data_IF_159408757374
#
_entry.id   IF_159408757374
#
_cell.length_a   1.000
_cell.length_b   1.000
_cell.length_c   1.000
_cell.angle_alpha   90.00
_cell.angle_beta   90.00
_cell.angle_gamma   90.00
#
_symmetry.space_group_name_H-M   'P 1'
#
loop_
_entity.id
_entity.type
_entity.pdbx_description
1 polymer ?
#
# COMPACT_ATOMS: atom_id res chain seq x y z
N UNK A 1 -15.37 -14.25 5.76
CA UNK A 1 -13.84 -14.05 5.44
C UNK A 1 -12.75 -14.08 6.74
N UNK A 2 -11.56 -14.54 6.12
CA UNK A 2 -10.97 -14.18 7.31
C UNK A 2 -9.41 -13.84 6.55
N UNK A 3 -9.14 -12.85 7.56
CA UNK A 3 -7.81 -11.32 7.49
C UNK A 3 -6.84 -11.61 8.48
N UNK A 4 -5.72 -11.72 8.07
CA UNK A 4 -4.80 -11.89 9.10
C UNK A 4 -3.79 -11.11 8.66
N UNK A 5 -2.74 -10.79 9.61
CA UNK A 5 -1.08 -10.43 9.24
C UNK A 5 0.17 -11.44 9.96
N UNK A 6 1.05 -11.55 8.95
CA UNK A 6 1.93 -11.76 9.74
C UNK A 6 3.13 -10.95 10.01
N UNK A 7 4.06 -10.95 10.86
CA UNK A 7 5.14 -10.32 11.10
C UNK A 7 6.57 -10.76 9.66
N UNK A 8 7.28 -9.63 9.35
CA UNK A 8 8.39 -10.02 8.81
C UNK A 8 9.63 -9.90 9.61
N UNK A 9 10.23 -11.09 9.26
CA UNK A 9 12.04 -11.05 10.43
C UNK A 9 12.40 -9.84 10.42
N UNK A 10 13.05 -9.94 11.70
CA UNK A 10 13.66 -8.13 12.03
C UNK A 10 14.65 -7.63 10.96
N UNK A 11 15.14 -8.37 10.33
CA UNK A 11 16.26 -7.61 8.89
C UNK A 11 15.05 -7.17 8.08
N UNK A 12 13.94 -7.44 7.99
CA UNK A 12 13.18 -6.93 6.63
C UNK A 12 12.08 -5.74 7.43
N UNK A 13 12.02 -6.29 8.81
CA UNK A 13 10.94 -5.18 9.51
C UNK A 13 10.93 -3.24 8.90
N UNK A 14 12.45 -2.76 8.85
CA UNK A 14 12.54 -1.44 8.21
C UNK A 14 11.80 -1.22 6.91
N UNK A 15 11.59 -2.33 5.97
CA UNK A 15 11.05 -1.88 4.52
C UNK A 15 9.90 -2.48 4.74
N UNK A 16 9.47 -3.96 5.40
CA UNK A 16 8.11 -4.37 5.15
C UNK A 16 7.15 -4.34 6.38
N UNK A 17 6.30 -3.65 6.32
CA UNK A 17 5.47 -3.44 7.10
C UNK A 17 5.00 -4.65 8.00
N UNK A 18 4.23 -5.52 6.95
CA UNK A 18 3.93 -6.88 7.39
C UNK A 18 3.53 -7.60 6.31
N UNK A 19 3.52 -8.77 6.30
CA UNK A 19 2.72 -9.90 5.05
C UNK A 19 1.16 -10.31 5.57
N UNK A 20 0.18 -10.21 4.43
CA UNK A 20 -1.01 -10.43 5.06
C UNK A 20 -1.39 -11.70 3.92
N UNK A 21 -2.92 -12.14 4.66
CA UNK A 21 -3.60 -12.98 4.10
C UNK A 21 -4.96 -12.82 4.06
N UNK A 22 -5.65 -13.21 2.96
CA UNK A 22 -7.38 -12.91 2.47
C UNK A 22 -7.62 -14.05 2.43
N UNK A 23 -8.45 -14.39 2.76
CA UNK A 23 -9.30 -15.94 2.81
C UNK A 23 -10.81 -15.31 2.65
N UNK A 24 -11.96 -15.95 1.91
CA UNK A 24 -13.31 -15.85 1.36
C UNK A 24 -13.43 -17.23 0.50
N UNK A 25 -14.69 -17.66 1.09
CA UNK A 25 -15.99 -18.57 0.44
C UNK A 25 -16.75 -17.67 0.44
N UNK A 26 -17.16 -17.70 -1.28
CA UNK A 26 -18.28 -17.19 -2.03
C UNK A 26 -19.51 -18.06 -1.33
N UNK A 27 -20.49 -17.49 -1.37
CA UNK A 27 -21.92 -18.23 -0.79
C UNK A 27 -23.15 -18.58 -2.04
N UNK A 28 -23.90 -18.80 -2.68
CA UNK A 28 -25.04 -18.66 -3.22
C UNK A 28 -25.48 -17.17 -2.97
N UNK A 29 -26.08 -16.65 -2.03
CA UNK A 29 -26.45 -15.79 -1.64
C UNK A 29 -25.22 -14.44 -1.91
N UNK A 30 -23.97 -14.38 -2.29
CA UNK A 30 -23.08 -13.94 -2.27
C UNK A 30 -22.06 -14.12 -3.77
N UNK A 31 -22.40 -14.02 -5.03
CA UNK A 31 -22.08 -14.76 -5.92
C UNK A 31 -20.61 -13.97 -6.32
N UNK A 32 -20.32 -13.07 -6.36
CA UNK A 32 -19.07 -12.17 -6.24
C UNK A 32 -18.95 -11.31 -4.83
N UNK A 33 -17.63 -11.17 -5.27
CA UNK A 33 -16.81 -10.15 -4.06
C UNK A 33 -16.04 -8.94 -4.65
N UNK A 34 -16.48 -8.19 -4.68
CA UNK A 34 -15.57 -6.80 -4.95
C UNK A 34 -14.69 -6.24 -3.91
N UNK A 35 -13.48 -6.06 -4.15
CA UNK A 35 -12.31 -5.69 -3.50
C UNK A 35 -11.88 -4.44 -3.60
N UNK A 36 -12.12 -2.67 -3.01
CA UNK A 36 -11.79 -1.60 -3.36
C UNK A 36 -10.43 -1.23 -3.04
N UNK A 37 -9.15 -1.67 -3.38
CA UNK A 37 -7.62 -0.85 -2.92
C UNK A 37 -7.49 0.62 -2.76
N UNK A 38 -7.54 1.23 -1.55
CA UNK A 38 -7.62 2.72 -1.41
C UNK A 38 -6.29 2.94 -1.67
N UNK A 39 -5.30 4.15 -1.93
CA UNK A 39 -4.70 4.87 -1.85
C UNK A 39 -4.02 4.85 -0.71
N UNK A 40 -2.46 4.12 0.01
CA UNK A 40 -2.29 4.34 0.88
C UNK A 40 -0.76 4.86 1.08
N UNK A 41 -0.24 5.10 -0.45
CA UNK A 41 1.34 4.81 -0.83
C UNK A 41 2.02 4.00 -0.24
N UNK A 42 1.66 2.77 -0.02
CA UNK A 42 2.55 1.48 0.04
C UNK A 42 3.01 0.92 -1.42
N UNK A 43 3.50 0.30 -1.02
CA UNK A 43 3.62 -1.17 -2.38
C UNK A 43 3.15 -1.83 -1.92
N UNK A 44 2.49 -3.22 -2.71
CA UNK A 44 2.17 -4.34 -2.62
C UNK A 44 2.60 -5.41 -3.32
N UNK A 45 3.50 -6.50 -2.81
CA UNK A 45 3.51 -7.52 -3.57
C UNK A 45 2.11 -9.19 -3.35
N UNK A 46 1.38 -9.10 -4.25
CA UNK A 46 0.21 -10.14 -4.33
C UNK A 46 0.24 -10.71 -4.77
N UNK A 47 -0.18 -12.29 -4.05
CA UNK A 47 0.03 -13.58 -4.94
C UNK A 47 -1.45 -14.18 -4.88
N UNK A 48 -2.06 -14.48 -5.73
CA UNK A 48 -3.32 -14.94 -5.92
C UNK A 48 -3.08 -16.69 -5.55
N UNK A 49 -2.84 -17.19 -4.46
CA UNK A 49 -2.92 -18.86 -4.79
C UNK A 49 -3.90 -19.79 -4.71
N UNK A 50 -5.51 -18.85 -4.56
CA UNK A 50 -6.54 -19.56 -5.19
C UNK A 50 -7.60 -18.53 -5.57
N UNK A 51 -7.81 -18.80 -6.89
CA UNK A 51 -9.03 -17.85 -7.66
C UNK A 51 -8.12 -16.29 -7.64
N UNK A 52 -8.07 -15.45 -8.94
CA UNK A 52 -7.83 -14.04 -9.22
C UNK A 52 -8.64 -13.25 -9.18
N UNK A 53 -8.72 -12.07 -8.99
CA UNK A 53 -9.15 -11.06 -9.42
C UNK A 53 -8.86 -10.10 -10.86
N UNK A 54 -10.14 -10.01 -11.22
CA UNK A 54 -10.70 -8.87 -12.69
C UNK A 54 -10.17 -7.42 -11.69
N UNK A 55 -9.29 -6.41 -12.84
CA UNK A 55 -9.67 -5.30 -12.33
C UNK A 55 -10.76 -5.09 -12.81
N UNK A 56 -11.60 -3.64 -12.22
CA UNK A 56 -12.37 -3.18 -12.81
C UNK A 56 -12.19 -1.43 -13.14
N UNK A 57 -12.07 -1.50 -14.66
CA UNK A 57 -11.66 -0.08 -15.27
C UNK A 57 -12.92 0.58 -15.91
N UNK A 58 -13.02 2.07 -16.03
CA UNK A 58 -14.00 2.71 -16.47
C UNK A 58 -13.77 1.87 -18.59
N UNK A 59 -12.84 1.33 -18.77
CA UNK A 59 -12.30 0.20 -20.31
C UNK A 59 -13.19 -1.01 -20.01
N UNK A 60 -13.43 -1.09 -18.84
CA UNK A 60 -14.57 -2.73 -18.84
C UNK A 60 -13.40 -3.53 -17.75
N UNK A 61 -13.19 -5.20 -17.74
CA UNK A 61 -12.77 -5.55 -16.78
C UNK A 61 -11.26 -6.22 -17.29
N UNK A 62 -9.98 -6.15 -16.99
CA UNK A 62 -8.78 -6.74 -17.08
C UNK A 62 -8.72 -7.55 -15.89
N UNK A 63 -7.61 -8.72 -16.98
CA UNK A 63 -7.34 -9.57 -15.63
C UNK A 63 -6.23 -8.84 -14.61
N UNK A 64 -6.48 -8.57 -13.38
CA UNK A 64 -5.78 -8.49 -12.31
C UNK A 64 -4.67 -9.85 -12.06
N UNK A 65 -3.46 -9.92 -12.68
CA UNK A 65 -2.93 -11.06 -12.05
C UNK A 65 -1.98 -11.47 -10.70
N UNK A 66 -1.54 -12.21 -10.57
CA UNK A 66 -0.09 -11.72 -9.15
C UNK A 66 0.69 -10.88 -9.61
N UNK A 67 1.20 -10.26 -8.85
CA UNK A 67 2.17 -8.78 -9.15
C UNK A 67 2.45 -7.64 -8.27
N UNK A 68 3.67 -7.17 -8.71
CA UNK A 68 3.02 -5.90 -8.15
C UNK A 68 2.16 -4.51 -8.45
N UNK A 69 1.64 -3.93 -6.88
CA UNK A 69 0.85 -2.74 -7.03
C UNK A 69 1.84 -1.86 -6.55
N UNK A 70 2.65 -1.06 -7.21
CA UNK A 70 2.61 -0.01 -6.69
C UNK A 70 2.26 1.50 -6.12
N UNK A 71 3.14 2.16 -5.25
CA UNK A 71 2.44 2.93 -4.76
C UNK A 71 1.33 3.80 -5.36
N UNK A 72 0.13 3.94 -5.05
CA UNK A 72 -0.96 4.69 -6.36
C UNK A 72 -1.15 5.82 -5.05
N UNK A 73 -1.86 6.82 -6.25
CA UNK A 73 -2.61 8.09 -4.84
C UNK A 73 -3.98 8.01 -5.77
N UNK A 74 -4.33 6.80 -6.69
CA UNK A 74 -5.76 6.26 -6.59
C UNK A 74 -6.02 5.31 -5.53
N UNK A 75 -7.71 5.26 -5.88
CA UNK A 75 -8.29 3.84 -5.42
C UNK A 75 -8.09 3.05 -6.87
N UNK A 76 -8.15 1.87 -6.60
CA UNK A 76 -8.63 0.53 -7.55
C UNK A 76 -9.54 -0.23 -6.87
N UNK A 77 -10.53 -0.84 -8.28
CA UNK A 77 -11.30 -1.95 -8.16
C UNK A 77 -11.38 -2.69 -8.74
N UNK A 78 -11.41 -4.19 -7.94
CA UNK A 78 -11.49 -5.85 -8.25
C UNK A 78 -12.14 -6.31 -8.08
N UNK A 79 -12.60 -7.82 -8.84
CA UNK A 79 -14.20 -8.34 -8.54
C UNK A 79 -13.47 -9.91 -8.50
N UNK A 80 -13.66 -10.69 -8.23
CA UNK A 80 -13.86 -12.33 -8.27
C UNK A 80 -15.38 -12.69 -8.03
N UNK A 81 -15.30 -14.07 -9.05
CA UNK A 81 -16.44 -14.77 -9.13
C UNK A 81 -16.19 -16.35 -8.57
N UNK A 82 -15.15 -16.30 -7.50
CA UNK A 82 -15.12 -17.63 -7.26
C UNK A 82 -14.62 -17.27 -5.89
N UNK A 83 -14.10 -18.53 -5.15
CA UNK A 83 -13.60 -18.36 -3.52
C UNK A 83 -12.84 -18.02 -3.80
N UNK A 84 -11.43 -17.52 -2.88
CA UNK A 84 -10.18 -17.27 -2.95
C UNK A 84 -9.55 -17.35 -2.15
N UNK A 85 -8.09 -16.67 -2.14
CA UNK A 85 -6.99 -17.05 -1.36
C UNK A 85 -5.84 -16.02 -2.05
N UNK A 86 -5.88 -14.99 -1.07
CA UNK A 86 -4.72 -13.55 -1.52
C UNK A 86 -2.97 -14.15 -0.18
N UNK A 87 -2.40 -14.04 -0.70
CA UNK A 87 -1.14 -13.63 0.13
C UNK A 87 -0.30 -12.37 -0.47
N UNK A 88 -0.16 -11.68 0.32
CA UNK A 88 0.71 -10.17 0.28
C UNK A 88 1.73 -9.97 1.26
N UNK A 89 2.32 -9.01 0.42
CA UNK A 89 3.09 -8.21 1.74
C UNK A 89 3.14 -6.44 1.25
N UNK A 90 2.98 -5.81 2.32
CA UNK A 90 2.96 -4.18 2.27
C UNK A 90 4.37 -4.14 2.62
N UNK A 91 5.36 -3.45 1.38
CA UNK A 91 6.36 -2.65 1.14
C UNK A 91 6.24 -1.05 1.39
N UNK A 92 7.13 -0.51 2.32
CA UNK A 92 7.26 0.87 2.76
C UNK A 92 7.96 1.21 1.09
N UNK A 93 7.64 2.50 0.83
CA UNK A 93 7.83 2.98 -0.60
C UNK A 93 9.33 3.63 -0.94
N UNK A 94 9.90 3.53 0.14
CA UNK A 94 11.90 3.82 -0.07
C UNK A 94 12.29 2.33 0.13
N UNK A 95 11.39 1.29 0.27
CA UNK A 95 12.02 0.45 -0.12
C UNK A 95 11.90 -0.41 -1.57
N UNK A 96 11.13 0.54 -2.15
CA UNK A 96 11.58 -0.17 -3.63
C UNK A 96 12.50 -0.32 -4.03
N UNK A 97 13.68 1.42 -3.88
CA UNK A 97 14.70 1.20 -4.79
C UNK A 97 15.75 0.69 -4.41
N UNK A 98 15.42 0.08 -2.88
CA UNK A 98 16.31 -1.24 -2.67
C UNK A 98 16.21 -2.63 -2.24
N UNK A 99 15.25 -3.57 -2.97
CA UNK A 99 14.95 -4.14 -3.59
C UNK A 99 15.07 -4.70 -4.73
N UNK A 100 14.87 -3.52 -5.64
CA UNK A 100 14.31 -3.41 -7.16
C UNK A 100 14.93 -2.51 -8.08
N UNK A 101 16.24 -1.99 -7.47
CA UNK A 101 17.35 -0.93 -8.00
C UNK A 101 16.64 0.34 -8.88
N UNK A 102 15.03 0.36 -8.85
CA UNK A 102 14.90 1.59 -9.46
C UNK A 102 13.86 2.66 -8.83
N UNK A 103 14.11 4.04 -9.24
CA UNK A 103 13.10 4.41 -8.20
C UNK A 103 11.66 4.95 -8.12
N UNK A 104 11.27 5.18 -6.83
CA UNK A 104 10.07 4.34 -6.33
C UNK A 104 9.09 6.05 -7.72
N UNK A 105 9.47 6.77 -7.87
CA UNK A 105 8.93 7.10 -8.75
C UNK A 105 8.60 7.23 -10.02
N UNK A 106 9.35 6.42 -10.46
CA UNK A 106 9.62 5.59 -12.26
C UNK A 106 7.95 4.50 -11.88
N UNK A 107 7.62 4.23 -10.72
CA UNK A 107 6.64 2.77 -10.94
C UNK A 107 5.52 3.76 -10.14
N UNK A 108 5.18 4.48 -9.80
CA UNK A 108 3.91 5.04 -9.73
C UNK A 108 2.82 4.72 -10.10
N UNK A 109 1.95 4.65 -9.58
CA UNK A 109 0.93 4.04 -9.93
C UNK A 109 0.66 2.76 -10.97
N UNK A 110 1.72 2.34 -11.03
CA UNK A 110 1.86 0.68 -11.65
C UNK A 110 1.35 -0.63 -11.09
N UNK A 111 1.17 -1.38 -11.98
CA UNK A 111 0.64 -2.78 -11.64
C UNK A 111 1.08 -3.37 -12.64
N UNK A 112 2.75 -4.47 -12.48
CA UNK A 112 2.88 -5.08 -13.36
C UNK A 112 3.47 -6.38 -12.29
N UNK A 113 3.25 -7.60 -13.39
CA UNK A 113 3.42 -8.88 -13.22
C UNK A 113 4.31 -9.45 -13.16
N UNK A 114 4.60 -10.34 -11.97
CA UNK A 114 6.01 -10.63 -11.80
C UNK A 114 7.27 -10.79 -13.18
N UNK A 115 6.61 -11.69 -14.00
CA UNK A 115 7.46 -11.92 -15.18
C UNK A 115 7.45 -10.71 -15.78
N UNK A 116 6.96 -9.80 -16.14
CA UNK A 116 7.07 -8.59 -16.58
C UNK A 116 8.16 -7.99 -15.92
N UNK A 117 8.42 -7.45 -14.20
CA UNK A 117 8.76 -7.08 -13.83
C UNK A 117 10.02 -7.49 -13.21
N UNK A 118 9.98 -8.82 -13.06
CA UNK A 118 11.56 -9.07 -12.41
C UNK A 118 11.85 -10.76 -13.11
N UNK A 119 11.33 -10.48 -14.19
CA UNK A 119 11.98 -11.88 -15.41
C UNK A 119 11.67 -13.03 -14.59
N UNK A 120 12.68 -14.08 -15.07
CA UNK A 120 12.92 -15.62 -14.46
C UNK A 120 12.72 -15.32 -13.24
N UNK A 121 13.33 -14.80 -12.32
CA UNK A 121 13.25 -14.25 -10.67
C UNK A 121 12.04 -14.07 -10.20
N UNK A 122 10.77 -13.33 -11.34
CA UNK A 122 9.29 -13.46 -10.88
C UNK A 122 9.32 -14.54 -10.65
N UNK A 123 8.83 -15.11 -11.96
CA UNK A 123 8.27 -16.23 -12.25
C UNK A 123 8.60 -17.39 -10.86
N UNK A 124 10.01 -17.65 -11.20
CA UNK A 124 10.23 -18.73 -10.17
C UNK A 124 9.83 -18.37 -8.56
N UNK A 125 9.52 -17.37 -8.28
CA UNK A 125 9.33 -16.13 -6.66
C UNK A 125 7.72 -16.68 -6.67
N UNK A 126 7.05 -16.79 -7.88
CA UNK A 126 5.50 -16.92 -7.93
C UNK A 126 5.09 -18.65 -8.01
N UNK A 127 5.91 -19.10 -8.55
CA UNK A 127 5.55 -20.43 -8.53
C UNK A 127 5.54 -21.29 -6.97
N UNK A 128 7.01 -20.87 -6.59
CA UNK A 128 7.16 -21.32 -4.98
C UNK A 128 6.32 -20.84 -3.90
N UNK A 129 5.56 -19.83 -4.62
CA UNK A 129 4.26 -18.78 -3.15
C UNK A 129 3.20 -19.72 -3.67
N UNK A 130 3.26 -20.35 -4.92
CA UNK A 130 1.40 -20.74 -5.68
C UNK A 130 1.78 -22.16 -4.72
N UNK A 131 2.95 -23.01 -4.87
CA UNK A 131 2.95 -24.61 -4.61
C UNK A 131 3.58 -24.38 -2.69
N UNK A 132 3.51 -23.73 -2.38
CA UNK A 132 4.00 -23.00 -0.82
C UNK A 132 2.95 -24.04 -0.07
N UNK A 133 2.70 -24.83 1.01
CA UNK A 133 1.66 -25.61 1.65
C UNK A 133 0.83 -25.05 2.51
N UNK A 134 1.21 -24.09 3.10
CA UNK A 134 0.41 -22.68 4.10
C UNK A 134 1.36 -21.17 3.80
N UNK A 135 0.76 -20.67 4.64
CA UNK A 135 0.84 -19.09 4.23
C UNK A 135 1.96 -19.03 4.95
N UNK A 136 2.65 -19.25 6.49
CA UNK A 136 4.41 -19.18 6.82
C UNK A 136 4.84 -20.01 5.86
N UNK A 137 4.95 -20.70 5.16
CA UNK A 137 5.84 -20.82 4.03
C UNK A 137 6.09 -20.11 2.86
N UNK A 138 5.11 -19.42 2.48
CA UNK A 138 4.90 -18.23 1.74
C UNK A 138 5.62 -16.87 2.54
N UNK A 139 4.68 -16.56 3.39
CA UNK A 139 5.93 -15.45 4.20
C UNK A 139 7.53 -15.96 4.48
N UNK A 140 7.83 -16.93 4.45
CA UNK A 140 9.22 -17.55 4.27
C UNK A 140 9.99 -17.05 3.15
N UNK A 141 9.14 -17.89 1.90
CA UNK A 141 9.86 -17.61 0.92
C UNK A 141 9.90 -16.11 0.49
N UNK A 142 8.91 -15.51 0.45
CA UNK A 142 8.94 -14.05 0.31
C UNK A 142 10.20 -13.17 1.11
N UNK A 143 10.35 -13.93 2.48
CA UNK A 143 11.09 -13.21 3.29
C UNK A 143 12.71 -13.86 2.75
N UNK A 144 12.92 -14.69 2.31
CA UNK A 144 14.43 -15.03 1.80
C UNK A 144 14.32 -14.27 0.38
N UNK A 145 13.84 -13.92 -0.48
CA UNK A 145 13.59 -13.59 -1.80
C UNK A 145 14.17 -11.69 -1.20
N UNK A 146 13.51 -11.18 -0.41
CA UNK A 146 13.15 -9.88 -0.13
C UNK A 146 14.93 -9.71 0.81
N UNK A 147 15.12 -10.77 1.61
CA UNK A 147 16.77 -10.49 2.05
C UNK A 147 17.92 -10.34 0.88
N UNK A 148 17.03 -11.54 -0.26
CA UNK A 148 18.70 -12.01 -0.65
C UNK A 148 18.94 -10.49 -1.64
N UNK A 149 17.45 -9.82 -2.32
CA UNK A 149 17.72 -8.50 -2.84
C UNK A 149 17.81 -7.30 -2.06
N UNK A 150 17.89 -7.50 -0.39
CA UNK A 150 18.34 -6.07 0.32
C UNK A 150 20.10 -6.04 0.38
N UNK A 151 20.55 -8.09 0.65
CA UNK A 151 22.23 -7.83 0.73
C UNK A 151 22.76 -7.61 -0.53
N UNK A 152 21.87 -7.84 -1.66
CA UNK A 152 22.80 -6.99 -2.91
C UNK A 152 22.66 -5.33 -3.48
N UNK A 153 21.88 -5.01 -2.55
CA UNK A 153 21.49 -3.61 -2.54
C UNK A 153 22.70 -2.71 -2.39
N UNK A 154 23.11 -1.59 -3.22
CA UNK A 154 24.30 -0.87 -2.53
C UNK A 154 23.71 0.24 -1.39
N UNK A 155 24.17 0.54 -0.33
CA UNK A 155 23.06 1.30 0.45
C UNK A 155 23.55 2.81 0.04
N UNK A 156 22.42 3.41 -0.66
CA UNK A 156 22.34 4.92 -1.17
C UNK A 156 22.12 5.56 0.25
N UNK A 157 22.72 6.87 0.19
CA UNK A 157 22.33 7.81 1.54
C UNK A 157 21.22 7.65 1.68
N UNK A 158 20.91 7.36 2.93
CA UNK A 158 19.70 7.04 3.85
C UNK A 158 18.83 8.06 4.16
N UNK A 159 18.86 9.43 4.67
CA UNK A 159 18.69 10.28 5.19
C UNK A 159 17.21 10.32 4.03
N UNK A 160 17.25 10.72 3.07
CA UNK A 160 15.43 10.86 2.99
C UNK A 160 14.64 9.65 3.12
N UNK A 161 14.67 8.39 3.04
CA UNK A 161 14.71 6.80 3.36
C UNK A 161 14.09 7.45 5.34
N UNK A 162 15.35 7.75 5.82
CA UNK A 162 14.81 8.14 7.41
C UNK A 162 13.71 9.19 7.17
N UNK A 163 13.98 10.45 6.64
CA UNK A 163 13.09 11.27 6.36
C UNK A 163 11.08 11.03 6.25
N UNK A 164 11.19 9.93 5.26
CA UNK A 164 9.88 9.32 4.43
C UNK A 164 9.42 8.51 5.79
N UNK A 165 10.12 7.84 6.56
CA UNK A 165 10.00 6.76 7.77
C UNK A 165 9.61 7.81 9.07
N UNK A 166 10.53 8.82 9.27
CA UNK A 166 9.64 9.63 10.03
C UNK A 166 8.54 10.59 9.85
N UNK A 167 7.61 11.12 8.96
CA UNK A 167 6.80 11.39 8.28
C UNK A 167 5.87 9.97 8.51
N UNK A 168 5.96 9.13 8.13
CA UNK A 168 5.20 7.69 7.99
C UNK A 168 4.99 7.49 9.86
N UNK A 169 5.88 7.48 10.55
CA UNK A 169 5.55 7.09 12.35
C UNK A 169 5.56 8.28 12.92
N UNK A 170 5.75 9.59 12.70
CA UNK A 170 5.70 10.53 13.67
C UNK A 170 4.38 11.08 13.70
N UNK A 171 3.55 11.05 13.05
CA UNK A 171 2.21 12.20 12.64
C UNK A 171 2.31 13.29 12.71
N UNK A 172 3.63 14.24 12.45
CA UNK A 172 3.92 15.61 13.28
C UNK A 172 3.23 16.35 11.81
N UNK A 173 2.39 17.33 12.17
CA UNK A 173 1.76 18.36 11.14
C UNK A 173 3.27 19.37 11.17
N UNK A 174 4.06 18.65 10.23
CA UNK A 174 5.39 19.53 9.59
C UNK A 174 4.69 19.94 8.19
N UNK A 175 5.08 21.07 7.90
CA UNK A 175 5.14 21.56 6.67
C UNK A 175 6.35 20.85 5.65
N UNK A 176 6.50 20.86 4.01
CA UNK A 176 7.98 20.07 3.68
C UNK A 176 8.80 21.67 3.47
N UNK A 177 8.60 23.09 4.54
CA UNK A 177 9.69 23.27 4.25
C UNK A 177 10.45 23.32 5.40
N UNK A 178 9.42 22.35 6.80
CA UNK A 178 10.47 22.46 7.43
C UNK A 178 10.90 20.67 7.70
N UNK A 179 10.30 20.15 7.36
CA UNK A 179 11.22 18.73 6.82
C UNK A 179 12.39 18.97 6.23
N UNK A 180 12.54 19.87 4.82
CA UNK A 180 13.61 20.06 4.01
C UNK A 180 14.83 20.59 5.09
N UNK A 181 14.33 21.55 5.90
CA UNK A 181 15.07 22.08 6.92
C UNK A 181 16.24 21.43 8.02
N UNK A 182 15.04 20.35 8.36
CA UNK A 182 15.09 19.20 9.25
C UNK A 182 16.89 18.01 8.74
N UNK A 183 16.61 18.03 7.03
CA UNK A 183 17.24 17.14 6.94
C UNK A 183 18.99 18.35 5.86
N UNK A 184 18.87 19.70 6.42
CA UNK A 184 19.62 20.72 5.61
C UNK A 184 19.60 20.07 4.18
N UNK A 185 17.93 20.32 3.73
CA UNK A 185 18.29 20.37 2.11
C UNK A 185 17.57 21.94 1.47
N UNK A 186 17.68 22.19 0.43
CA UNK A 186 16.77 22.92 0.10
C UNK A 186 15.41 22.23 -0.65
N UNK A 187 13.99 22.95 0.01
CA UNK A 187 12.41 22.13 -0.32
C UNK A 187 12.88 21.92 -1.97
N UNK A 188 13.83 22.57 -2.75
CA UNK A 188 13.51 21.60 -4.54
C UNK A 188 14.21 20.69 -4.18
N UNK A 189 15.30 20.62 -3.72
CA UNK A 189 16.03 19.42 -3.07
C UNK A 189 15.17 17.85 -2.50
N UNK A 190 14.42 18.44 -1.42
CA UNK A 190 14.11 17.51 -0.64
C UNK A 190 12.61 17.33 -1.40
N UNK A 191 11.68 17.52 -2.19
CA UNK A 191 10.87 17.66 -3.12
C UNK A 191 11.07 16.26 -4.47
N UNK A 192 11.93 16.82 -4.44
CA UNK A 192 12.86 15.76 -5.98
C UNK A 192 13.30 14.47 -5.18
N UNK A 193 14.08 14.42 -4.13
CA UNK A 193 14.80 13.05 -3.64
C UNK A 193 13.74 12.53 -3.13
N UNK A 194 12.60 13.04 -2.06
CA UNK A 194 11.47 12.81 -1.58
C UNK A 194 10.79 11.71 -2.66
N UNK A 195 10.53 12.31 -3.95
CA UNK A 195 9.74 11.69 -4.69
C UNK A 195 10.29 11.01 -5.42
N UNK A 196 11.36 10.38 -5.12
CA UNK A 196 12.42 9.26 -5.74
C UNK A 196 12.16 8.13 -5.10
N UNK A 197 12.18 8.46 -3.81
CA UNK A 197 11.92 7.52 -2.68
C UNK A 197 10.29 6.75 -2.44
N UNK A 198 9.55 7.99 -2.42
CA UNK A 198 8.58 7.72 -2.31
C UNK A 198 7.51 7.94 -3.10
N UNK A 199 7.58 7.80 -4.40
CA UNK A 199 6.96 7.74 -5.48
C UNK A 199 6.64 9.34 -5.95
N UNK A 200 5.33 9.75 -5.12
CA UNK A 200 4.90 11.26 -4.76
C UNK A 200 5.94 12.19 -4.24
N UNK A 201 5.13 13.31 -4.78
CA UNK A 201 5.90 14.55 -3.66
C UNK A 201 5.55 14.28 -1.96
N UNK A 202 6.55 14.96 -1.48
CA UNK A 202 6.03 15.33 0.33
C UNK A 202 4.81 16.02 0.09
N UNK A 203 4.08 16.46 -0.41
CA UNK A 203 2.89 17.53 -0.44
C UNK A 203 2.08 16.00 -0.37
N UNK A 204 1.74 15.33 -1.91
CA UNK A 204 0.78 14.16 -1.77
C UNK A 204 0.99 13.33 -0.73
N UNK A 205 2.06 12.90 -0.67
CA UNK A 205 2.22 12.07 0.46
C UNK A 205 1.74 12.49 1.77
N UNK A 206 1.86 13.30 2.37
CA UNK A 206 1.34 14.33 3.70
C UNK A 206 0.07 13.91 3.51
N UNK A 207 -1.08 14.17 2.60
CA UNK A 207 -2.12 14.31 2.45
C UNK A 207 -2.53 12.42 2.36
N UNK A 208 -2.29 11.61 2.17
CA UNK A 208 -2.10 10.33 2.07
C UNK A 208 -2.01 9.65 4.14
N UNK A 209 -0.59 10.27 4.62
CA UNK A 209 -0.82 10.07 5.89
C UNK A 209 -1.79 10.03 6.88
N UNK A 210 -2.52 12.04 6.01
CA UNK A 210 -3.33 12.79 7.28
C UNK A 210 -4.88 12.01 6.98
N UNK A 211 -5.11 11.05 5.67
CA UNK A 211 -6.07 10.05 5.25
C UNK A 211 -6.19 9.11 6.69
N UNK A 212 -5.06 8.69 6.14
CA UNK A 212 -4.65 7.22 7.19
C UNK A 212 -5.00 7.37 8.41
N UNK A 213 -4.24 8.32 9.01
CA UNK A 213 -4.56 8.42 10.54
C UNK A 213 -6.25 9.08 10.71
N UNK A 214 -6.84 9.89 9.83
CA UNK A 214 -8.42 9.88 9.86
C UNK A 214 -9.22 8.78 9.89
N UNK A 215 -8.87 7.67 9.20
CA UNK A 215 -9.08 6.37 9.23
C UNK A 215 -9.11 5.79 10.69
N UNK A 216 -8.09 5.73 10.73
CA UNK A 216 -7.61 5.01 12.29
C UNK A 216 -8.56 5.71 13.15
N UNK A 217 -8.33 7.20 13.27
CA UNK A 217 -9.09 7.49 14.43
C UNK A 217 -10.84 7.67 14.04
N UNK A 218 -11.18 7.04 13.19
CA UNK A 218 -12.39 7.07 13.03
C UNK A 218 -13.30 5.76 14.20
N UNK A 219 -14.08 6.61 15.12
CA UNK A 219 -15.07 6.02 16.42
C UNK A 219 -16.38 6.30 16.05
N UNK A 220 -17.13 5.81 16.26
CA UNK A 220 -18.50 6.09 16.64
C UNK A 220 -18.83 7.57 17.14
N UNK A 221 -17.99 7.92 18.01
CA UNK A 221 -17.93 8.90 19.13
C UNK A 221 -17.49 10.50 18.55
N UNK A 222 -16.89 10.39 17.32
CA UNK A 222 -16.41 11.38 16.92
C UNK A 222 -17.58 12.03 15.56
N UNK A 223 -17.33 13.15 15.42
CA UNK A 223 -17.93 13.86 14.05
C UNK A 223 -17.18 14.18 13.08
N UNK A 224 -17.28 13.79 11.78
CA UNK A 224 -16.43 13.89 10.83
C UNK A 224 -15.54 15.22 10.94
N UNK A 225 -16.32 16.47 11.13
CA UNK A 225 -15.36 17.93 11.32
C UNK A 225 -14.74 17.43 12.47
N UNK A 226 -14.75 16.72 13.84
CA UNK A 226 -13.99 16.99 14.48
C UNK A 226 -12.71 15.78 14.38
N UNK A 227 -12.55 14.55 13.50
CA UNK A 227 -11.89 14.14 13.06
C UNK A 227 -10.79 15.04 12.05
N UNK A 228 -11.32 15.13 11.13
CA UNK A 228 -10.66 16.37 9.82
C UNK A 228 -10.28 17.32 10.92
N UNK A 229 -10.34 17.86 11.59
CA UNK A 229 -9.18 18.95 12.62
C UNK A 229 -8.35 18.33 13.43
N UNK A 230 -8.82 17.17 14.04
CA UNK A 230 -7.65 16.24 14.69
C UNK A 230 -6.74 15.76 13.94
N UNK A 231 -6.83 15.73 12.70
CA UNK A 231 -5.75 14.86 11.53
C UNK A 231 -5.62 16.07 10.83
N UNK A 232 -5.32 17.56 11.45
CA UNK A 232 -4.58 18.68 10.35
C UNK A 232 -5.28 19.21 9.30
N UNK A 233 -6.52 18.25 9.17
CA UNK A 233 -7.03 19.19 7.80
C UNK A 233 -7.89 20.69 8.29
N UNK A 234 -7.84 21.54 7.30
CA UNK A 234 -7.85 22.79 7.16
C UNK A 234 -9.30 23.02 7.57
N UNK A 235 -9.98 21.94 6.88
CA UNK A 235 -11.87 22.45 7.23
C UNK A 235 -12.55 20.72 6.84
N UNK A 236 -13.24 20.60 6.80
CA UNK A 236 -14.35 19.26 6.56
C UNK A 236 -14.56 19.07 4.96
N UNK A 237 -14.46 20.35 4.29
CA UNK A 237 -14.41 20.22 2.43
C UNK A 237 -12.99 19.93 2.17
N UNK A 238 -11.96 19.95 2.80
CA UNK A 238 -10.02 19.74 2.43
C UNK A 238 -10.64 17.88 2.61
N UNK A 239 -11.15 17.79 3.62
CA UNK A 239 -11.33 16.58 4.30
C UNK A 239 -11.93 15.26 3.36
N UNK A 240 -13.23 16.00 3.17
CA UNK A 240 -14.35 15.22 2.55
C UNK A 240 -13.94 15.33 0.49
N UNK A 241 -12.67 16.11 0.58
CA UNK A 241 -11.98 16.20 -0.60
C UNK A 241 -11.22 14.89 -0.77
N UNK A 242 -10.16 14.93 0.03
CA UNK A 242 -9.74 13.85 0.43
C UNK A 242 -9.88 12.30 0.07
N UNK A 243 -11.10 11.86 1.41
CA UNK A 243 -11.34 10.97 1.17
C UNK A 243 -12.09 10.44 -0.50
N UNK A 244 -12.83 11.27 -0.98
CA UNK A 244 -13.32 10.83 -1.85
C UNK A 244 -12.14 10.46 -2.97
N UNK A 245 -11.11 11.67 -3.14
CA UNK A 245 -9.83 11.26 -4.07
C UNK A 245 -9.24 9.66 -3.57
N UNK A 246 -8.96 9.74 -2.84
CA UNK A 246 -8.36 8.29 -2.39
C UNK A 246 -9.02 7.30 -1.66
N UNK A 247 -9.95 7.24 -1.33
CA UNK A 247 -11.29 5.73 -1.49
C UNK A 247 -11.95 5.94 -2.45
N UNK A 248 -12.76 6.85 -3.09
CA UNK A 248 -13.67 6.78 -4.15
C UNK A 248 -14.85 7.33 -3.59
N UNK A 249 -15.56 6.90 -2.41
CA UNK A 249 -16.33 7.33 -1.61
C UNK A 249 -16.31 8.85 -0.55
N UNK A 250 -17.84 9.56 -0.83
CA UNK A 250 -17.87 10.13 0.36
C UNK A 250 -17.46 9.41 1.84
N UNK A 251 -16.95 10.30 2.69
CA UNK A 251 -16.94 10.18 3.84
C UNK A 251 -17.92 8.91 5.10
N UNK A 252 -19.25 9.56 4.82
CA UNK A 252 -20.10 9.54 5.70
C UNK A 252 -20.50 8.09 5.09
N UNK A 253 -20.22 7.83 3.97
CA UNK A 253 -20.11 5.68 3.53
C UNK A 253 -19.48 4.80 3.52
N UNK A 254 -18.09 5.83 3.47
CA UNK A 254 -16.45 4.56 3.67
C UNK A 254 -16.95 4.27 5.18
N UNK A 255 -17.55 5.17 6.13
CA UNK A 255 -17.24 4.96 7.55
C UNK A 255 -18.70 4.36 8.27
N UNK A 256 -19.36 4.36 7.30
CA UNK A 256 -21.08 3.64 7.42
C UNK A 256 -20.26 1.87 7.36
N UNK A 257 -19.28 1.23 7.23
CA UNK A 257 -18.87 0.21 6.55
C UNK A 257 -19.69 -0.72 5.75
N UNK A 258 -20.22 0.05 4.92
CA UNK A 258 -20.95 -0.24 3.79
C UNK A 258 -19.82 -0.65 2.66
N UNK A 259 -18.90 0.09 2.54
CA UNK A 259 -17.74 0.17 1.46
C UNK A 259 -17.60 -1.14 0.78
N UNK A 260 -17.01 -1.24 -0.95
CA UNK A 260 -16.83 -2.66 -0.97
C UNK A 260 -15.09 -2.48 -0.56
N UNK A 261 -15.34 -4.14 0.23
CA UNK A 261 -14.32 -4.53 0.59
C UNK A 261 -13.59 -4.40 1.99
N UNK A 262 -14.78 -3.80 2.57
CA UNK A 262 -14.01 -2.63 3.95
C UNK A 262 -13.07 -3.86 4.70
N UNK A 263 -11.93 -4.10 4.76
CA UNK A 263 -11.18 -4.29 6.00
C UNK A 263 -11.61 -3.88 7.08
N UNK A 264 -11.60 -3.82 8.17
CA UNK A 264 -11.63 -3.18 9.47
C UNK A 264 -10.16 -3.20 9.84
N UNK A 265 -8.85 -2.75 9.32
CA UNK A 265 -7.47 -3.14 10.13
C UNK A 265 -7.30 -2.67 11.23
N UNK A 266 -8.25 -3.28 12.56
CA UNK A 266 -8.29 -3.34 13.57
C UNK A 266 -6.68 -3.81 14.26
#
# INVERSE_FOLDING_TARGET
MRYYTIPPPDILKPYVRFFWVLEHELTADQPEYVYRSIADGCTEMVFHYRATFDELTDSGQNAGPSGIQFQSSRYRRFVTRQCFGIFGAYIYPFAVPRFFRIPSSETSNLALDYDTFLGRPGRELEEQIMLAPDNYHRARILSDFLTDRLQHSTPKDDRVATAIRQVIHLNQNRTVAQLADAFNLSVRQFDRRFKEHAGFSPKTYLRLVRLHDAIQQYSSNKSLTQIALDCGYYDQSHFIHDVKAFTGYHPGFYFSGKAEGFISLK
#
